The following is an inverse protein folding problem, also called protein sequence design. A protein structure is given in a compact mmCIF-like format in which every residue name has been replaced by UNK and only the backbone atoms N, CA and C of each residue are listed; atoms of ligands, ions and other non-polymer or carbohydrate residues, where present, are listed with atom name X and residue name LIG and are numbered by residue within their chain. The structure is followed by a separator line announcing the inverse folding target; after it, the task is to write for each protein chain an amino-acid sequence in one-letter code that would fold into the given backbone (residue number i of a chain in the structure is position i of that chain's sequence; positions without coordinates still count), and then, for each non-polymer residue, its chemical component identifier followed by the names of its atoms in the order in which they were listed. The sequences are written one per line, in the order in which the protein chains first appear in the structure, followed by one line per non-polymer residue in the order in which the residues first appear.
data_IF_745555049397
#
_entry.id   IF_745555049397
#
_cell.length_a   1.000
_cell.length_b   1.000
_cell.length_c   1.000
_cell.angle_alpha   90.00
_cell.angle_beta   90.00
_cell.angle_gamma   90.00
#
_symmetry.space_group_name_H-M   'P 1'
#
loop_
_entity.id
_entity.type
_entity.pdbx_description
1 polymer ?
#
# COMPACT_ATOMS: atom_id res chain seq x y z
N UNK A 1 -14.40 33.39 32.27
CA UNK A 1 -14.06 32.05 31.40
C UNK A 1 -13.70 32.32 30.15
N UNK A 2 -12.74 31.90 29.54
CA UNK A 2 -12.29 31.77 27.88
C UNK A 2 -13.45 31.39 26.95
N UNK A 3 -14.55 31.68 26.20
CA UNK A 3 -15.81 31.03 25.93
C UNK A 3 -15.76 29.66 24.99
N UNK A 4 -14.36 29.79 24.01
CA UNK A 4 -13.87 28.25 23.35
C UNK A 4 -13.71 27.48 24.63
N UNK A 5 -13.08 27.85 25.60
CA UNK A 5 -13.29 26.42 27.00
C UNK A 5 -14.30 25.70 27.23
N UNK A 6 -15.07 26.59 27.70
CA UNK A 6 -16.09 26.34 28.24
C UNK A 6 -17.16 25.47 26.77
N UNK A 7 -16.87 25.72 25.75
CA UNK A 7 -16.90 25.05 24.79
C UNK A 7 -16.53 23.72 24.79
N UNK A 8 -15.44 23.56 24.59
CA UNK A 8 -14.23 22.79 24.59
C UNK A 8 -14.35 21.30 25.83
N UNK A 9 -15.04 22.17 27.08
CA UNK A 9 -15.30 21.63 28.34
C UNK A 9 -16.69 20.40 28.06
N UNK A 10 -17.41 21.11 27.84
CA UNK A 10 -18.84 20.62 27.14
C UNK A 10 -19.00 19.21 26.42
N UNK A 11 -18.11 19.62 25.17
CA UNK A 11 -18.09 18.84 24.00
C UNK A 11 -17.11 17.61 24.89
N UNK A 12 -16.61 17.95 25.16
CA UNK A 12 -15.65 16.74 26.23
C UNK A 12 -16.39 16.15 26.83
N UNK A 13 -17.39 16.42 27.82
CA UNK A 13 -17.86 15.46 28.62
C UNK A 13 -19.25 15.20 28.13
N UNK A 14 -20.00 15.06 26.48
CA UNK A 14 -20.68 15.02 25.99
C UNK A 14 -20.56 13.87 25.41
N UNK A 15 -18.88 13.50 24.45
CA UNK A 15 -17.75 12.35 23.72
C UNK A 15 -17.60 11.90 25.10
N UNK A 16 -17.19 11.86 26.68
CA UNK A 16 -16.80 10.73 27.31
C UNK A 16 -17.89 10.13 27.88
N UNK A 17 -19.66 11.05 28.06
CA UNK A 17 -21.16 10.40 28.68
C UNK A 17 -21.11 9.56 27.43
N UNK A 18 -21.22 9.76 25.96
CA UNK A 18 -21.36 8.94 25.12
C UNK A 18 -20.67 7.67 24.81
N UNK A 19 -20.31 6.79 25.31
CA UNK A 19 -19.71 5.92 25.74
C UNK A 19 -19.75 4.90 24.05
N UNK A 20 -20.92 4.51 23.17
CA UNK A 20 -20.79 4.67 21.72
C UNK A 20 -19.72 5.41 21.00
N UNK A 21 -20.29 6.67 20.60
CA UNK A 21 -19.50 7.48 20.15
C UNK A 21 -17.93 7.48 20.59
N UNK A 22 -17.47 7.31 21.98
CA UNK A 22 -16.39 7.38 22.36
C UNK A 22 -15.55 5.96 22.11
N UNK A 23 -16.21 5.22 21.95
CA UNK A 23 -15.73 3.44 21.28
C UNK A 23 -15.63 3.53 19.98
N UNK A 24 -16.70 4.57 19.53
CA UNK A 24 -16.45 4.01 17.23
C UNK A 24 -15.50 5.30 17.22
N UNK A 25 -14.96 6.12 18.29
CA UNK A 25 -13.83 7.11 17.73
C UNK A 25 -12.53 6.16 18.30
N UNK A 26 -12.28 5.50 18.64
CA UNK A 26 -10.69 4.74 18.55
C UNK A 26 -11.07 2.82 18.33
N UNK A 27 -12.42 2.89 18.06
CA UNK A 27 -12.11 1.29 16.97
C UNK A 27 -12.22 1.47 15.86
N UNK A 28 -13.13 2.22 15.55
CA UNK A 28 -13.50 2.08 13.86
C UNK A 28 -12.00 2.65 13.24
N UNK A 29 -11.02 3.61 13.72
CA UNK A 29 -10.23 4.20 13.00
C UNK A 29 -8.49 3.00 13.06
N UNK A 30 -8.69 2.03 14.36
CA UNK A 30 -8.24 0.93 14.68
C UNK A 30 -7.97 0.23 14.10
N UNK A 31 -9.37 -0.49 14.15
CA UNK A 31 -9.52 -1.40 12.86
C UNK A 31 -9.71 -1.40 11.50
N UNK A 32 -10.09 -0.15 11.26
CA UNK A 32 -9.74 0.57 9.39
C UNK A 32 -8.46 0.33 9.70
N UNK A 33 -7.40 0.51 10.43
CA UNK A 33 -5.49 0.43 10.15
C UNK A 33 -5.37 -0.86 10.19
N UNK A 34 -5.44 -1.70 11.13
CA UNK A 34 -5.13 -2.77 10.81
C UNK A 34 -5.74 -3.95 9.52
N UNK A 35 -7.32 -3.46 9.53
CA UNK A 35 -7.39 -4.10 8.12
C UNK A 35 -6.79 -3.63 6.67
N UNK A 36 -6.91 -2.38 6.56
CA UNK A 36 -6.16 -2.13 5.41
C UNK A 36 -4.37 -2.23 5.49
N UNK A 37 -3.96 -2.52 6.87
CA UNK A 37 -2.23 -2.93 7.01
C UNK A 37 -1.91 -3.91 6.50
N UNK A 38 -2.84 -5.36 7.16
CA UNK A 38 -2.77 -6.56 6.46
C UNK A 38 -3.42 -6.96 5.31
N UNK A 39 -4.48 -5.75 4.63
CA UNK A 39 -5.14 -6.29 3.45
C UNK A 39 -4.26 -5.90 2.12
N UNK A 40 -3.81 -4.72 2.32
CA UNK A 40 -2.43 -3.93 1.27
C UNK A 40 -1.59 -4.47 1.47
N UNK A 41 -1.25 -5.75 0.54
CA UNK A 41 0.29 -6.13 -0.19
C UNK A 41 0.53 -6.06 -1.26
N UNK A 42 1.74 -5.77 -1.56
CA UNK A 42 1.94 -5.29 -2.96
C UNK A 42 3.08 -7.03 -3.30
N UNK A 43 3.27 -7.23 -2.23
CA UNK A 43 4.64 -8.54 -1.80
C UNK A 43 3.96 -9.29 -3.05
N UNK A 44 4.70 -9.78 -4.12
CA UNK A 44 4.15 -10.86 -4.71
C UNK A 44 5.34 -12.08 -4.32
N UNK A 45 4.81 -12.86 -3.98
CA UNK A 45 4.77 -14.67 -3.86
C UNK A 45 4.42 -15.36 -3.98
N UNK A 46 4.63 -16.63 -4.27
CA UNK A 46 3.83 -18.22 -4.31
C UNK A 46 3.28 -17.86 -5.69
N UNK A 47 3.45 -17.10 -6.99
CA UNK A 47 3.22 -17.24 -8.26
C UNK A 47 2.79 -18.53 -8.72
N UNK A 48 1.43 -18.61 -9.04
CA UNK A 48 1.44 -20.10 -9.22
C UNK A 48 1.93 -20.09 -11.58
N UNK A 49 2.84 -20.95 -11.27
CA UNK A 49 4.03 -21.47 -12.25
C UNK A 49 3.64 -22.17 -13.05
N UNK A 50 3.42 -22.76 -14.27
CA UNK A 50 3.94 -24.30 -15.02
C UNK A 50 4.82 -24.11 -15.98
N UNK A 51 4.95 -25.15 -16.69
CA UNK A 51 6.05 -25.40 -17.76
C UNK A 51 5.72 -26.49 -18.59
N UNK A 52 6.08 -25.83 -20.20
CA UNK A 52 5.78 -26.84 -21.01
C UNK A 52 7.37 -27.25 -21.65
N UNK A 53 7.66 -28.61 -21.31
CA UNK A 53 9.24 -28.93 -22.05
C UNK A 53 9.24 -29.73 -23.00
N UNK A 54 9.49 -29.55 -23.87
CA UNK A 54 9.58 -30.08 -24.95
C UNK A 54 10.96 -31.01 -25.60
N UNK A 55 11.93 -30.21 -24.84
CA UNK A 55 13.16 -31.04 -24.79
C UNK A 55 13.51 -32.26 -24.05
N UNK A 56 12.88 -32.16 -23.02
CA UNK A 56 12.62 -33.30 -21.84
C UNK A 56 13.78 -33.91 -21.41
N UNK A 57 15.13 -33.07 -21.54
CA UNK A 57 16.66 -33.25 -21.07
C UNK A 57 16.95 -32.60 -19.83
N UNK A 58 18.01 -32.91 -19.24
CA UNK A 58 18.70 -32.66 -17.97
C UNK A 58 18.92 -31.55 -17.80
N UNK A 59 19.12 -30.57 -18.59
CA UNK A 59 19.43 -29.04 -18.96
C UNK A 59 17.94 -27.97 -18.96
N UNK A 60 17.16 -28.79 -19.46
CA UNK A 60 16.19 -28.41 -19.71
C UNK A 60 14.90 -28.15 -18.31
N UNK A 61 15.20 -29.62 -17.51
CA UNK A 61 15.00 -29.58 -16.16
C UNK A 61 15.87 -28.27 -15.37
N UNK A 62 16.31 -28.35 -15.32
CA UNK A 62 17.69 -28.01 -14.42
C UNK A 62 17.43 -26.18 -14.59
N UNK A 63 16.80 -25.77 -15.55
CA UNK A 63 16.52 -24.63 -15.75
C UNK A 63 15.15 -23.98 -15.53
N UNK A 64 14.17 -25.45 -15.17
CA UNK A 64 12.96 -25.33 -14.84
C UNK A 64 13.05 -25.12 -13.17
N UNK A 65 14.02 -25.92 -12.92
CA UNK A 65 14.32 -25.98 -11.16
C UNK A 65 14.47 -24.40 -10.72
N UNK A 66 15.51 -24.18 -11.93
CA UNK A 66 15.44 -22.50 -11.09
C UNK A 66 14.63 -21.78 -10.51
N UNK A 67 13.64 -21.64 -11.61
CA UNK A 67 12.75 -20.32 -11.58
C UNK A 67 11.48 -21.02 -10.43
N UNK A 68 12.23 -22.38 -9.50
CA UNK A 68 10.99 -23.05 -8.22
C UNK A 68 11.20 -22.19 -6.97
N UNK A 69 13.11 -21.71 -6.69
CA UNK A 69 13.89 -21.39 -5.89
C UNK A 69 13.55 -20.38 -4.46
N UNK A 70 12.11 -19.31 -5.18
CA UNK A 70 11.99 -18.75 -4.10
C UNK A 70 10.42 -18.14 -4.55
N UNK A 71 10.23 -17.30 -5.69
CA UNK A 71 8.94 -16.86 -6.35
C UNK A 71 8.00 -17.15 -7.12
N UNK A 72 8.18 -18.74 -7.23
CA UNK A 72 7.42 -18.99 -8.55
C UNK A 72 6.74 -20.75 -7.80
N UNK A 73 5.58 -20.44 -7.43
CA UNK A 73 4.88 -22.16 -7.29
C UNK A 73 4.83 -22.82 -8.52
N UNK A 74 5.52 -24.53 -8.47
CA UNK A 74 5.34 -24.44 -9.64
C UNK A 74 4.17 -25.64 -9.32
N UNK A 75 3.29 -25.61 -10.63
CA UNK A 75 2.47 -26.64 -10.71
C UNK A 75 2.45 -27.74 -11.52
N UNK A 76 1.50 -28.69 -11.25
CA UNK A 76 1.33 -29.94 -12.90
C UNK A 76 2.33 -29.72 -14.25
N UNK A 77 3.31 -30.32 -14.81
CA UNK A 77 3.64 -29.83 -16.27
C UNK A 77 2.38 -29.80 -17.25
N UNK A 78 2.35 -29.11 -18.11
CA UNK A 78 1.62 -29.14 -19.67
C UNK A 78 1.96 -29.52 -20.49
N UNK A 79 0.94 -29.86 -21.67
CA UNK A 79 1.76 -30.93 -22.96
C UNK A 79 1.49 -30.02 -24.05
N UNK A 80 0.13 -28.94 -23.83
CA UNK A 80 0.15 -27.46 -24.79
C UNK A 80 0.28 -26.10 -24.81
N UNK A 81 0.39 -25.68 -25.72
CA UNK A 81 0.40 -24.10 -25.51
C UNK A 81 -1.00 -23.66 -25.08
N UNK A 82 -2.32 -24.27 -26.00
CA UNK A 82 -3.47 -23.95 -26.32
C UNK A 82 -3.78 -23.89 -24.51
N UNK A 83 -3.49 -25.22 -23.78
CA UNK A 83 -4.01 -25.28 -22.48
C UNK A 83 -3.29 -24.37 -21.13
N UNK A 84 -2.00 -24.44 -21.51
CA UNK A 84 -1.68 -22.56 -20.95
C UNK A 84 -1.76 -21.76 -21.11
N UNK A 85 -2.29 -21.41 -22.44
CA UNK A 85 -3.49 -20.17 -22.59
C UNK A 85 -4.31 -19.92 -21.90
N UNK A 86 -5.28 -21.34 -22.01
CA UNK A 86 -6.71 -21.11 -21.12
C UNK A 86 -6.33 -21.10 -19.32
N UNK A 87 -5.51 -21.61 -18.88
CA UNK A 87 -5.39 -21.37 -17.33
C UNK A 87 -4.50 -19.69 -17.19
N UNK A 88 -3.99 -19.41 -18.41
CA UNK A 88 -3.44 -18.19 -17.93
C UNK A 88 -4.82 -17.17 -17.82
N UNK A 89 -5.61 -17.21 -19.01
CA UNK A 89 -6.87 -16.61 -19.14
C UNK A 89 -8.07 -16.85 -18.20
N UNK A 90 -8.19 -18.02 -17.38
CA UNK A 90 -8.45 -17.76 -15.88
C UNK A 90 -8.04 -17.45 -15.29
N UNK A 91 -6.91 -17.69 -14.78
CA UNK A 91 -6.01 -17.10 -13.85
C UNK A 91 -5.36 -18.15 -12.42
N UNK A 92 -5.58 -19.12 -13.37
CA UNK A 92 -4.82 -20.60 -12.33
C UNK A 92 -3.81 -20.57 -12.69
N UNK A 93 -2.60 -19.95 -13.49
CA UNK A 93 -1.48 -19.29 -13.51
C UNK A 93 -1.20 -18.06 -13.88
N UNK A 94 -0.38 -17.21 -13.63
CA UNK A 94 0.36 -15.98 -13.98
C UNK A 94 1.73 -15.86 -14.28
N UNK A 95 1.97 -17.18 -14.75
CA UNK A 95 3.61 -17.64 -15.72
C UNK A 95 3.94 -18.91 -16.46
N UNK A 96 4.12 -18.59 -17.58
CA UNK A 96 4.41 -20.18 -18.59
C UNK A 96 5.76 -20.29 -18.64
N UNK A 97 6.67 -21.50 -18.35
CA UNK A 97 8.02 -21.15 -19.51
C UNK A 97 7.29 -22.05 -20.11
N UNK A 98 8.10 -22.35 -21.72
CA UNK A 98 7.98 -23.04 -22.61
C UNK A 98 9.47 -23.26 -23.22
N UNK A 99 9.89 -23.98 -22.85
CA UNK A 99 11.32 -24.99 -23.49
C UNK A 99 11.16 -25.52 -24.85
N UNK A 100 11.54 -24.62 -25.73
CA UNK A 100 11.43 -25.31 -27.77
C UNK A 100 12.63 -26.59 -27.90
N UNK A 101 11.07 -27.76 -28.71
CA UNK A 101 12.44 -28.81 -28.97
C UNK A 101 14.30 -28.69 -29.44
N UNK A 102 15.05 -29.50 -29.12
CA UNK A 102 16.33 -29.24 -29.27
C UNK A 102 17.11 -27.86 -28.64
N UNK A 103 16.62 -27.59 -27.42
CA UNK A 103 16.71 -26.66 -26.64
C UNK A 103 18.63 -27.13 -26.46
N UNK A 104 18.76 -27.92 -25.55
CA UNK A 104 20.19 -28.95 -25.21
C UNK A 104 20.82 -28.69 -26.54
N UNK A 105 20.55 -29.80 -27.95
CA UNK A 105 21.25 -29.37 -28.85
C UNK A 105 21.92 -28.16 -29.38
N UNK A 106 21.04 -27.05 -29.31
CA UNK A 106 21.25 -25.73 -29.60
C UNK A 106 22.21 -25.35 -28.58
N UNK A 107 22.28 -25.30 -27.42
CA UNK A 107 22.90 -25.33 -25.83
C UNK A 107 24.28 -25.77 -26.20
N UNK A 108 24.61 -27.12 -26.53
CA UNK A 108 25.84 -27.88 -27.02
C UNK A 108 26.45 -27.14 -28.06
N UNK A 109 25.76 -26.72 -29.17
CA UNK A 109 26.35 -26.41 -30.84
C UNK A 109 26.77 -24.89 -30.33
N UNK A 110 26.71 -24.28 -29.12
CA UNK A 110 27.14 -23.13 -29.20
C UNK A 110 26.34 -21.73 -29.25
N UNK A 111 25.14 -22.29 -30.38
CA UNK A 111 24.39 -21.69 -30.32
C UNK A 111 23.53 -21.22 -29.04
N UNK A 112 22.38 -19.94 -29.20
CA UNK A 112 21.20 -19.39 -28.28
C UNK A 112 20.02 -19.88 -28.40
N UNK A 113 19.61 -20.52 -27.64
CA UNK A 113 18.17 -21.51 -27.64
C UNK A 113 17.22 -20.07 -27.14
N UNK A 114 16.52 -19.96 -27.56
CA UNK A 114 14.98 -19.01 -27.39
C UNK A 114 14.44 -20.15 -26.22
N UNK A 115 14.23 -19.24 -24.91
CA UNK A 115 13.11 -19.79 -24.12
C UNK A 115 12.05 -18.90 -23.93
N UNK A 116 10.77 -19.47 -24.06
CA UNK A 116 9.64 -18.14 -23.76
C UNK A 116 9.07 -18.46 -22.30
N UNK A 117 8.27 -17.04 -22.30
CA UNK A 117 7.91 -16.86 -21.21
C UNK A 117 6.51 -16.59 -21.38
N UNK A 118 5.22 -16.58 -21.06
CA UNK A 118 3.87 -16.22 -20.87
C UNK A 118 3.90 -16.09 -19.77
N UNK A 119 3.07 -15.01 -19.64
CA UNK A 119 3.24 -13.91 -18.45
C UNK A 119 1.57 -12.97 -19.15
N UNK A 120 0.51 -13.67 -17.52
CA UNK A 120 -0.05 -13.03 -17.55
C UNK A 120 -0.24 -11.57 -17.26
N UNK A 121 -0.57 -10.64 -18.54
CA UNK A 121 -0.28 -9.57 -18.52
C UNK A 121 -1.78 -8.46 -17.81
N UNK A 122 -2.59 -9.41 -17.24
CA UNK A 122 -4.05 -8.37 -16.87
C UNK A 122 -3.87 -7.49 -15.72
N UNK A 123 -3.11 -7.86 -15.15
CA UNK A 123 -2.28 -6.48 -13.49
C UNK A 123 -0.84 -6.54 -14.06
N UNK A 124 -0.27 -5.21 -14.78
CA UNK A 124 0.78 -4.85 -15.04
C UNK A 124 1.58 -4.83 -14.31
N UNK A 125 1.72 -4.27 -13.44
CA UNK A 125 2.45 -4.49 -12.02
C UNK A 125 3.19 -5.76 -11.00
N UNK A 126 2.00 -6.69 -11.65
CA UNK A 126 2.55 -8.52 -11.21
C UNK A 126 3.41 -9.12 -12.80
N UNK A 127 2.73 -8.69 -13.39
CA UNK A 127 3.50 -8.66 -14.57
C UNK A 127 4.86 -8.26 -15.02
N UNK A 128 5.03 -6.85 -14.67
CA UNK A 128 6.36 -6.52 -15.30
C UNK A 128 7.56 -7.33 -13.52
N UNK A 129 7.14 -7.65 -12.46
CA UNK A 129 7.60 -8.04 -11.77
C UNK A 129 8.06 -9.57 -12.20
N UNK A 130 6.94 -10.39 -12.57
CA UNK A 130 7.08 -12.08 -13.36
C UNK A 130 7.99 -11.25 -14.37
N UNK A 131 8.17 -10.34 -14.76
CA UNK A 131 9.15 -10.49 -16.22
C UNK A 131 10.37 -10.36 -15.47
N UNK A 132 11.01 -9.45 -14.10
CA UNK A 132 11.72 -9.02 -14.05
C UNK A 132 12.39 -10.39 -13.72
N UNK A 133 11.61 -11.04 -13.09
CA UNK A 133 12.54 -12.38 -11.95
C UNK A 133 12.59 -13.59 -13.11
N UNK A 134 11.80 -13.36 -14.28
CA UNK A 134 12.36 -14.16 -15.46
C UNK A 134 13.49 -14.15 -16.21
N UNK A 135 13.56 -12.91 -16.48
CA UNK A 135 14.93 -12.16 -16.69
C UNK A 135 16.01 -12.70 -15.92
N UNK A 136 16.18 -12.29 -14.32
CA UNK A 136 17.26 -12.11 -13.58
C UNK A 136 17.13 -13.94 -13.54
N UNK A 137 16.48 -14.76 -13.26
CA UNK A 137 16.91 -16.36 -13.12
C UNK A 137 17.28 -16.85 -14.41
N UNK A 138 17.00 -16.55 -15.74
CA UNK A 138 17.75 -16.43 -16.94
C UNK A 138 19.11 -16.28 -17.64
N UNK A 139 19.08 -14.91 -16.71
CA UNK A 139 20.45 -14.75 -17.00
C UNK A 139 21.48 -15.20 -15.87
N UNK A 140 20.96 -15.25 -14.55
CA UNK A 140 22.02 -15.68 -13.56
C UNK A 140 22.29 -17.74 -14.40
N UNK A 141 21.42 -18.22 -14.42
CA UNK A 141 21.41 -19.32 -15.53
C UNK A 141 22.63 -19.69 -16.98
N UNK A 142 22.15 -18.29 -17.67
CA UNK A 142 23.32 -18.25 -18.81
C UNK A 142 24.80 -18.24 -17.92
N UNK A 143 24.98 -17.11 -17.14
CA UNK A 143 26.37 -16.89 -16.70
C UNK A 143 26.86 -17.96 -16.13
N UNK A 144 25.94 -19.13 -15.30
CA UNK A 144 26.61 -20.28 -14.94
C UNK A 144 26.77 -21.08 -16.02
N UNK A 145 25.78 -21.32 -17.21
CA UNK A 145 26.38 -22.58 -18.39
C UNK A 145 27.63 -21.94 -19.11
N UNK A 146 27.94 -20.68 -19.35
CA UNK A 146 28.89 -19.70 -19.81
C UNK A 146 30.25 -20.41 -19.07
N UNK A 147 30.56 -20.56 -17.57
CA UNK A 147 31.30 -20.60 -17.07
C UNK A 147 31.66 -21.90 -16.49
N UNK A 148 30.47 -22.97 -16.47
CA UNK A 148 30.94 -24.31 -16.72
C UNK A 148 31.64 -24.91 -18.64
N UNK A 149 30.99 -24.06 -19.54
CA UNK A 149 31.32 -24.62 -20.99
C UNK A 149 32.74 -24.27 -21.14
N UNK A 150 33.06 -22.81 -20.63
CA UNK A 150 34.94 -22.27 -20.49
C UNK A 150 35.61 -23.26 -19.88
N UNK A 151 35.03 -24.07 -18.17
CA UNK A 151 35.61 -24.82 -17.65
C UNK A 151 36.05 -26.01 -18.09
N UNK A 152 34.71 -26.74 -18.68
CA UNK A 152 35.45 -27.72 -19.75
C UNK A 152 36.25 -28.00 -20.51
N UNK A 153 36.67 -26.61 -21.55
CA UNK A 153 37.38 -26.14 -22.54
C UNK A 153 38.79 -25.90 -21.65
N UNK A 154 39.35 -25.89 -20.56
CA UNK A 154 39.97 -25.83 -20.02
C UNK A 154 40.55 -23.95 -19.94
N UNK A 155 39.86 -23.11 -20.68
CA UNK A 155 39.76 -21.87 -21.06
C UNK A 155 39.67 -21.20 -19.79
N UNK A 156 40.78 -19.79 -19.17
CA UNK A 156 40.61 -19.27 -17.98
C UNK A 156 39.33 -18.56 -18.07
N UNK A 157 38.69 -18.63 -17.49
CA UNK A 157 37.44 -17.51 -17.03
C UNK A 157 37.73 -16.11 -16.71
N UNK A 158 37.16 -15.49 -17.76
CA UNK A 158 37.46 -13.77 -17.72
C UNK A 158 36.89 -13.25 -16.39
N UNK A 159 37.42 -12.59 -15.49
CA UNK A 159 37.37 -12.22 -14.66
C UNK A 159 36.04 -11.34 -14.85
N UNK A 160 34.88 -11.40 -13.85
CA UNK A 160 33.93 -10.77 -14.25
C UNK A 160 34.25 -9.29 -13.76
N UNK A 161 33.72 -8.73 -14.45
CA UNK A 161 34.98 -7.27 -14.35
C UNK A 161 33.98 -6.32 -13.84
N UNK A 162 32.70 -6.67 -13.59
CA UNK A 162 31.62 -5.56 -13.13
C UNK A 162 30.82 -6.67 -11.94
N UNK A 163 31.33 -6.56 -10.85
CA UNK A 163 29.81 -7.11 -9.76
C UNK A 163 29.18 -5.42 -9.47
N UNK A 164 28.05 -5.98 -9.56
CA UNK A 164 27.05 -4.82 -8.99
C UNK A 164 26.68 -5.34 -7.50
N UNK A 165 26.95 -4.56 -6.51
CA UNK A 165 26.39 -5.04 -5.32
C UNK A 165 24.59 -4.05 -4.85
N UNK A 166 23.86 -4.25 -5.00
CA UNK A 166 22.57 -3.87 -4.81
C UNK A 166 22.58 -3.54 -3.29
N UNK A 167 22.18 -2.41 -3.04
CA UNK A 167 21.73 -1.92 -1.80
C UNK A 167 20.80 -1.13 -1.95
N UNK A 168 19.66 -1.87 -1.11
CA UNK A 168 17.99 -1.13 -0.74
C UNK A 168 18.41 -0.20 0.19
N UNK A 169 17.78 1.26 0.48
CA UNK A 169 18.55 1.93 1.21
C UNK A 169 16.55 2.47 2.02
N UNK A 170 16.83 2.28 2.97
CA UNK A 170 15.53 2.66 3.70
C UNK A 170 14.77 1.65 3.88
N UNK A 171 14.31 0.49 3.02
CA UNK A 171 13.64 -0.88 2.91
C UNK A 171 14.82 -2.37 2.62
N UNK A 172 15.90 -2.60 3.36
CA UNK A 172 16.67 -3.75 2.70
C UNK A 172 15.64 -4.74 2.97
N UNK A 173 14.35 -5.34 3.36
CA UNK A 173 14.00 -6.71 3.48
C UNK A 173 13.05 -6.47 2.50
N UNK A 174 12.85 -5.34 1.66
CA UNK A 174 11.63 -5.23 0.15
C UNK A 174 10.12 -5.91 0.55
N UNK A 175 10.00 -5.40 1.65
CA UNK A 175 8.53 -5.59 2.04
C UNK A 175 8.43 -4.81 1.69
N UNK A 176 6.55 -4.57 0.91
CA UNK A 176 5.76 -3.98 0.83
C UNK A 176 4.85 -3.21 1.57
N UNK A 177 4.72 -3.83 3.26
CA UNK A 177 4.37 -3.55 4.54
C UNK A 177 5.41 -2.58 5.31
N UNK A 178 6.35 -2.09 4.90
CA UNK A 178 7.56 -1.40 5.47
C UNK A 178 7.26 0.02 5.04
N UNK A 179 6.48 0.00 4.00
CA UNK A 179 6.62 1.20 3.03
C UNK A 179 4.83 1.86 3.07
N UNK A 180 3.92 0.74 2.93
CA UNK A 180 2.75 0.98 3.09
C UNK A 180 2.49 1.19 4.02
N UNK A 181 2.65 0.22 5.35
CA UNK A 181 1.72 0.43 6.74
C UNK A 181 1.98 1.90 7.50
N UNK A 182 3.73 2.47 7.38
CA UNK A 182 3.51 3.63 7.64
C UNK A 182 2.33 4.96 6.93
N UNK A 183 2.14 4.67 5.57
CA UNK A 183 1.52 6.04 4.99
C UNK A 183 0.42 5.63 5.37
N UNK A 184 -0.18 4.44 6.15
CA UNK A 184 -1.67 4.31 6.39
C UNK A 184 -1.86 5.81 7.73
N UNK A 185 -1.02 6.08 8.31
CA UNK A 185 -1.10 6.73 9.56
C UNK A 185 -1.99 8.07 8.69
N UNK A 186 -1.28 8.71 7.41
CA UNK A 186 -1.73 9.93 6.91
C UNK A 186 -3.36 9.43 6.52
N UNK A 187 -3.88 8.44 6.31
CA UNK A 187 -5.31 8.14 5.54
C UNK A 187 -6.06 8.20 7.05
N UNK A 188 -5.61 7.59 8.10
CA UNK A 188 -6.29 7.19 9.27
C UNK A 188 -6.54 8.36 9.64
N UNK A 189 -5.57 9.11 9.41
CA UNK A 189 -5.48 10.89 10.54
C UNK A 189 -6.30 11.69 9.46
N UNK A 190 -6.46 11.16 8.19
CA UNK A 190 -7.05 12.38 7.34
C UNK A 190 -8.65 11.88 7.56
N UNK A 191 -9.25 10.76 7.37
CA UNK A 191 -10.41 10.37 7.38
C UNK A 191 -11.04 10.10 8.55
N UNK A 192 -10.67 10.10 9.46
CA UNK A 192 -11.04 9.69 11.19
C UNK A 192 -11.89 11.13 11.56
N UNK A 193 -10.93 12.18 12.11
CA UNK A 193 -10.85 13.41 12.12
C UNK A 193 -11.78 13.98 11.25
N UNK A 194 -11.86 13.75 10.24
CA UNK A 194 -12.02 15.08 9.56
C UNK A 194 -14.07 14.12 9.78
N UNK A 195 -14.10 12.91 9.49
CA UNK A 195 -15.66 12.17 9.39
C UNK A 195 -16.35 12.82 11.01
N UNK A 196 -15.48 12.41 12.09
CA UNK A 196 -16.26 12.89 13.28
C UNK A 196 -16.32 14.17 13.48
N UNK A 197 -15.67 15.29 12.91
CA UNK A 197 -16.23 16.51 12.88
C UNK A 197 -17.22 17.15 12.07
N UNK A 198 -17.13 16.18 10.74
CA UNK A 198 -18.46 16.33 10.28
C UNK A 198 -19.64 16.34 10.86
N UNK A 199 -19.75 14.92 11.34
CA UNK A 199 -20.74 14.47 12.14
C UNK A 199 -21.12 15.63 13.28
N UNK A 200 -20.08 16.44 14.20
CA UNK A 200 -20.68 16.80 15.13
C UNK A 200 -21.87 17.82 14.59
N UNK A 201 -21.51 18.59 14.30
CA UNK A 201 -22.49 19.86 13.89
C UNK A 201 -23.92 19.35 12.96
N UNK A 202 -22.88 18.37 11.92
CA UNK A 202 -24.25 17.48 10.69
C UNK A 202 -25.63 17.40 12.22
N UNK A 203 -25.37 16.56 13.31
CA UNK A 203 -25.84 15.68 13.95
C UNK A 203 -26.55 17.35 14.54
N UNK A 204 -26.05 18.27 15.12
CA UNK A 204 -26.56 19.27 16.06
C UNK A 204 -27.92 20.15 15.61
N UNK A 205 -27.20 20.20 13.34
CA UNK A 205 -28.38 20.64 12.71
C UNK A 205 -29.75 19.95 12.64
N UNK A 206 -29.30 18.58 12.70
CA UNK A 206 -30.17 17.20 11.84
C UNK A 206 -31.19 17.31 13.37
N UNK A 207 -30.88 17.54 14.51
CA UNK A 207 -31.71 17.31 15.76
C UNK A 207 -32.21 18.53 16.08
N UNK A 208 -31.92 19.77 15.72
CA UNK A 208 -31.96 21.54 16.12
C UNK A 208 -31.34 22.11 17.18
N UNK A 209 -30.85 21.26 17.54
CA UNK A 209 -29.91 21.94 18.48
C UNK A 209 -29.06 22.70 18.69
N UNK A 210 -28.75 23.31 17.21
CA UNK A 210 -27.85 24.34 17.09
C UNK A 210 -29.07 25.53 17.20
N UNK A 211 -30.30 25.38 16.86
CA UNK A 211 -30.87 26.77 17.19
C UNK A 211 -30.16 27.14 18.66
N UNK A 212 -29.80 26.50 20.29
CA UNK A 212 -29.75 27.32 21.20
C UNK A 212 -28.22 27.67 21.07
N UNK A 213 -27.50 27.79 19.95
CA UNK A 213 -26.33 28.30 20.47
C UNK A 213 -26.52 29.50 19.46
N UNK A 214 -27.56 29.66 18.74
CA UNK A 214 -28.21 31.15 18.11
C UNK A 214 -28.41 32.19 19.19
N UNK A 215 -28.92 31.51 19.85
CA UNK A 215 -29.53 32.03 21.31
C UNK A 215 -28.64 32.83 22.39
N UNK A 216 -27.43 32.28 22.06
CA UNK A 216 -26.19 32.52 23.11
C UNK A 216 -25.48 33.60 22.49
N UNK A 217 -24.90 33.78 23.57
CA UNK A 217 -23.90 35.96 23.06
C UNK A 217 -22.18 34.94 22.24
N UNK A 218 -22.26 34.00 21.94
CA UNK A 218 -21.30 33.23 21.04
C UNK A 218 -20.73 33.19 19.84
N UNK A 219 -19.98 33.86 19.63
CA UNK A 219 -19.54 33.73 18.12
C UNK A 219 -19.29 32.54 17.21
N UNK A 220 -19.69 32.86 16.35
CA UNK A 220 -19.59 31.13 14.98
C UNK A 220 -17.96 30.67 15.02
N UNK A 221 -16.77 31.32 15.28
CA UNK A 221 -15.33 31.12 15.20
C UNK A 221 -15.00 30.32 16.91
N UNK A 222 -15.84 31.29 17.66
CA UNK A 222 -15.45 30.82 19.49
C UNK A 222 -16.15 29.35 19.18
N UNK A 223 -17.60 28.75 18.86
CA UNK A 223 -18.09 27.63 18.64
C UNK A 223 -16.94 26.46 17.70
N UNK A 224 -16.66 27.01 16.68
CA UNK A 224 -15.95 25.94 15.54
C UNK A 224 -14.28 26.45 16.37
N UNK A 225 -13.66 26.94 17.30
CA UNK A 225 -12.60 26.74 17.69
C UNK A 225 -12.33 25.99 18.89
N UNK A 226 -13.59 26.20 19.60
CA UNK A 226 -14.57 25.03 20.83
C UNK A 226 -14.28 23.52 20.76
N UNK A 227 -14.93 23.20 19.29
CA UNK A 227 -15.03 21.70 18.81
C UNK A 227 -13.66 21.10 18.28
N UNK A 228 -12.77 22.12 17.56
CA UNK A 228 -11.49 21.81 17.21
C UNK A 228 -10.37 20.78 18.42
N UNK A 229 -10.51 21.72 19.73
CA UNK A 229 -9.71 20.82 20.67
C UNK A 229 -9.77 19.54 21.32
N UNK A 230 -11.74 19.08 21.66
CA UNK A 230 -11.52 17.91 21.79
C UNK A 230 -11.70 16.75 20.67
N UNK A 231 -11.74 17.15 19.40
CA UNK A 231 -11.03 16.32 18.55
C UNK A 231 -10.23 16.54 17.90
N UNK A 232 -9.39 17.37 17.88
CA UNK A 232 -7.77 17.55 17.98
C UNK A 232 -7.44 16.23 18.76
N UNK A 233 -7.62 16.41 20.29
CA UNK A 233 -6.47 15.00 21.23
C UNK A 233 -7.31 13.71 21.08
N UNK A 234 -8.44 13.53 20.24
CA UNK A 234 -9.29 12.38 19.93
C UNK A 234 -8.19 11.50 19.05
N UNK A 235 -7.91 12.30 18.19
CA UNK A 235 -6.99 12.45 17.15
C UNK A 235 -5.41 12.07 17.06
N UNK A 236 -5.03 13.22 17.98
CA UNK A 236 -3.80 12.84 18.66
C UNK A 236 -3.48 11.46 19.84
N UNK A 237 -4.57 10.85 20.02
CA UNK A 237 -4.42 9.90 20.98
C UNK A 237 -4.46 8.69 19.53
N UNK A 238 -5.64 8.95 18.88
CA UNK A 238 -5.52 7.90 17.99
C UNK A 238 -3.92 7.56 16.95
N UNK A 239 -3.28 8.75 16.53
CA UNK A 239 -2.05 8.84 16.25
C UNK A 239 -1.29 7.51 17.10
N UNK A 240 -1.22 8.56 18.17
CA UNK A 240 -0.17 7.44 19.31
C UNK A 240 -0.60 6.12 19.05
N UNK A 241 -1.91 5.90 19.13
CA UNK A 241 -2.56 4.19 19.16
C UNK A 241 -2.31 3.21 17.95
N UNK A 242 -1.76 4.27 16.80
CA UNK A 242 -1.78 3.65 15.58
C UNK A 242 0.02 3.51 15.42
N UNK A 243 0.81 4.77 15.75
CA UNK A 243 1.96 4.14 16.25
C UNK A 243 2.34 3.28 17.21
N UNK A 244 1.98 3.22 17.88
CA UNK A 244 2.62 1.76 18.75
C UNK A 244 1.83 0.52 17.91
N UNK A 245 0.80 0.34 17.70
CA UNK A 245 0.17 -0.68 16.79
C UNK A 245 1.36 -0.83 15.56
N UNK A 246 1.83 -0.04 14.65
CA UNK A 246 3.29 -0.43 13.81
C UNK A 246 4.27 -0.93 14.38
N UNK A 247 4.90 -0.02 15.13
CA UNK A 247 5.97 -0.50 16.15
C UNK A 247 5.79 -2.15 17.35
N UNK A 248 4.82 -2.50 17.64
CA UNK A 248 4.48 -3.80 18.52
C UNK A 248 3.55 -4.73 17.47
N UNK A 249 2.67 -4.74 16.55
CA UNK A 249 2.15 -5.73 15.48
C UNK A 249 3.25 -5.75 14.50
N UNK A 250 3.33 -4.48 14.12
CA UNK A 250 3.99 -5.09 12.79
C UNK A 250 5.52 -4.71 12.55
N UNK A 251 6.25 -4.35 13.59
CA UNK A 251 7.58 -4.46 14.12
C UNK A 251 8.46 -3.57 12.86
N UNK A 252 7.65 -2.95 12.75
CA UNK A 252 8.38 -1.31 12.15
C UNK A 252 9.34 -0.53 12.97
N UNK A 253 10.26 -0.66 12.77
CA UNK A 253 11.54 0.06 13.50
C UNK A 253 11.21 1.55 12.77
N UNK A 254 10.93 2.77 13.80
CA UNK A 254 11.40 4.03 13.84
C UNK A 254 12.34 4.41 13.64
N UNK A 255 12.85 5.26 12.25
CA UNK A 255 14.03 5.47 12.47
C UNK A 255 14.26 6.74 12.65
N UNK A 256 13.38 7.88 12.65
CA UNK A 256 13.64 8.99 13.47
C UNK A 256 13.10 9.16 14.68
N UNK A 257 12.83 10.91 14.62
CA UNK A 257 12.57 11.36 15.85
C UNK A 257 11.64 11.87 15.69
N UNK A 258 11.20 11.39 17.51
CA UNK A 258 9.40 11.35 17.33
C UNK A 258 9.14 12.99 17.77
N UNK A 259 9.77 13.92 18.39
CA UNK A 259 9.83 15.34 18.24
C UNK A 259 9.80 15.71 17.22
N UNK A 260 10.52 15.48 15.97
CA UNK A 260 10.19 16.34 14.59
C UNK A 260 8.89 15.71 14.11
N UNK A 261 8.45 14.23 14.11
CA UNK A 261 6.72 14.34 13.89
C UNK A 261 5.96 14.40 14.99
N UNK A 262 6.06 14.73 15.88
CA UNK A 262 4.94 15.25 16.70
C UNK A 262 4.10 16.56 16.12
N UNK A 263 4.85 17.98 16.04
CA UNK A 263 4.58 19.35 15.38
C UNK A 263 3.84 18.63 13.65
N UNK A 264 4.28 18.43 13.12
CA UNK A 264 3.51 17.52 11.60
C UNK A 264 2.50 16.69 12.18
N UNK A 265 2.45 16.14 12.78
CA UNK A 265 1.11 15.45 12.95
C UNK A 265 0.33 16.31 13.77
N UNK A 266 0.73 17.49 14.88
CA UNK A 266 -0.29 18.28 15.52
C UNK A 266 -0.85 19.55 14.21
N UNK A 267 -0.15 19.83 13.69
CA UNK A 267 -0.69 20.62 12.36
C UNK A 267 -1.57 19.43 11.23
N UNK A 268 -1.19 18.76 10.83
CA UNK A 268 -2.35 17.92 10.33
C UNK A 268 -3.30 17.49 10.73
N UNK A 269 -3.22 17.23 11.84
CA UNK A 269 -4.89 16.98 12.59
C UNK A 269 -5.25 18.03 12.74
N UNK A 270 -5.02 19.07 13.35
CA UNK A 270 -5.86 20.66 13.25
C UNK A 270 -6.37 20.20 11.22
N UNK A 271 -5.48 20.34 10.15
CA UNK A 271 -6.10 20.76 9.33
C UNK A 271 -7.47 19.64 8.98
N UNK A 272 -7.41 18.26 9.40
CA UNK A 272 -8.01 17.62 8.86
C UNK A 272 -9.16 17.14 9.54
N UNK A 273 -9.21 17.83 11.02
CA UNK A 273 -10.55 18.26 11.84
C UNK A 273 -11.04 19.31 11.41
N UNK A 274 -10.60 20.45 10.49
CA UNK A 274 -10.74 22.01 9.72
C UNK A 274 -11.69 21.45 8.76
N UNK A 275 -11.23 20.68 8.20
CA UNK A 275 -12.25 20.13 6.73
C UNK A 275 -13.20 19.42 7.34
N UNK A 276 -13.88 18.65 7.95
CA UNK A 276 -14.61 18.15 8.49
C UNK A 276 -15.73 19.83 9.30
N UNK A 277 -14.61 20.39 9.62
CA UNK A 277 -16.16 21.11 10.25
C UNK A 277 -16.19 21.90 8.78
N UNK A 278 -15.46 22.51 7.96
CA UNK A 278 -16.18 22.88 6.50
C UNK A 278 -16.98 21.98 5.97
N UNK A 279 -17.07 21.24 5.78
CA UNK A 279 -18.02 19.93 5.50
C UNK A 279 -19.46 20.12 6.01
N UNK A 280 -19.51 20.35 7.58
CA UNK A 280 -20.40 20.39 8.20
C UNK A 280 -21.43 21.38 7.96
N UNK A 281 -20.39 22.25 7.64
CA UNK A 281 -21.00 23.56 7.61
C UNK A 281 -21.96 23.67 6.43
N UNK A 282 -21.70 23.45 4.96
CA UNK A 282 -22.25 22.65 4.14
C UNK A 282 -23.56 22.00 4.05
N UNK A 283 -23.71 21.41 4.89
CA UNK A 283 -24.49 19.79 5.13
C UNK A 283 -25.32 19.96 6.19
N UNK A 284 -26.43 19.71 6.09
CA UNK A 284 -27.80 19.58 7.04
C UNK A 284 -28.32 17.91 8.00
N UNK A 285 -28.05 16.78 7.56
CA UNK A 285 -27.81 15.28 8.03
C UNK A 285 -26.23 14.87 8.30
N UNK A 286 -26.61 14.09 9.06
CA UNK A 286 -25.35 13.35 9.71
C UNK A 286 -24.91 12.27 8.27
N UNK A 287 -25.57 11.74 7.79
CA UNK A 287 -25.82 10.78 6.52
C UNK A 287 -24.91 11.80 5.37
N UNK A 288 -25.34 12.81 5.03
CA UNK A 288 -24.96 13.94 3.86
C UNK A 288 -23.19 14.03 4.32
N UNK A 289 -22.86 14.12 5.77
CA UNK A 289 -22.00 14.95 6.14
C UNK A 289 -21.05 13.69 5.91
N UNK A 290 -21.42 12.33 6.43
CA UNK A 290 -20.17 11.31 6.53
C UNK A 290 -20.14 11.19 4.93
N UNK A 291 -21.28 11.04 3.98
CA UNK A 291 -20.64 10.17 2.67
C UNK A 291 -20.03 11.52 1.46
N UNK A 292 -20.04 12.37 1.86
CA UNK A 292 -19.52 13.97 1.73
C UNK A 292 -17.77 14.09 2.00
N UNK A 293 -17.78 13.93 3.58
CA UNK A 293 -16.54 13.91 3.90
C UNK A 293 -15.77 12.82 3.51
N UNK A 294 -16.75 11.78 3.33
CA UNK A 294 -16.00 10.40 2.85
C UNK A 294 -15.31 10.43 1.07
N UNK A 295 -15.92 10.76 0.43
CA UNK A 295 -15.58 10.92 -0.61
C UNK A 295 -14.61 12.53 -1.10
N UNK A 296 -14.39 13.43 -0.85
CA UNK A 296 -13.26 14.57 -0.98
C UNK A 296 -12.12 14.10 0.01
N UNK A 297 -12.76 13.41 0.98
CA UNK A 297 -11.22 12.97 2.09
C UNK A 297 -10.39 11.67 0.97
N UNK A 298 -10.83 11.01 0.80
CA UNK A 298 -10.24 9.39 0.50
C UNK A 298 -10.07 9.18 -0.67
N UNK A 299 -10.92 10.21 -1.70
CA UNK A 299 -10.48 9.93 -3.18
C UNK A 299 -8.94 10.45 -3.43
N UNK A 300 -8.88 11.74 -2.66
CA UNK A 300 -7.50 12.42 -2.91
C UNK A 300 -6.24 11.37 -2.44
N UNK A 301 -6.42 10.94 -1.24
CA UNK A 301 -5.65 10.71 -0.12
C UNK A 301 -5.07 9.36 -1.04
N UNK A 302 -6.39 8.07 -1.62
CA UNK A 302 -5.75 7.41 -2.26
C UNK A 302 -5.22 7.24 -3.44
N UNK A 303 -5.61 8.28 -4.37
CA UNK A 303 -5.19 8.54 -5.96
C UNK A 303 -3.62 9.54 -5.94
N UNK A 304 -3.41 10.66 -4.99
CA UNK A 304 -2.99 11.82 -5.07
C UNK A 304 -1.52 11.63 -4.61
N UNK A 305 -1.78 11.37 -2.62
CA UNK A 305 -0.75 11.52 -1.66
C UNK A 305 0.47 10.81 -2.34
N UNK A 306 0.56 9.99 -2.91
CA UNK A 306 1.72 9.50 -2.92
C UNK A 306 1.79 8.01 -2.61
N UNK A 307 0.64 7.42 -2.15
CA UNK A 307 0.72 6.26 -1.26
C UNK A 307 0.36 5.21 -2.60
N UNK A 308 0.06 4.93 -3.54
CA UNK A 308 -0.08 3.63 -4.68
C UNK A 308 1.24 4.24 -5.98
N UNK A 309 1.15 5.35 -5.81
CA UNK A 309 2.06 6.44 -7.26
C UNK A 309 2.93 7.24 -6.89
N UNK A 310 3.63 7.17 -6.59
CA UNK A 310 4.44 8.43 -6.30
C UNK A 310 4.19 9.50 -7.11
N UNK A 311 3.96 10.69 -6.34
CA UNK A 311 3.72 11.78 -6.74
C UNK A 311 4.42 12.74 -8.06
N UNK A 312 5.67 12.02 -8.20
CA UNK A 312 6.22 12.41 -9.44
C UNK A 312 6.26 11.50 -10.84
N UNK A 313 5.65 10.49 -10.50
CA UNK A 313 5.26 9.60 -11.42
C UNK A 313 3.59 9.92 -12.24
N UNK A 314 3.12 11.27 -11.30
CA UNK A 314 1.49 11.28 -11.94
C UNK A 314 1.77 12.05 -13.29
N UNK A 315 1.12 12.12 -14.01
CA UNK A 315 0.65 13.12 -15.70
C UNK A 315 0.26 14.37 -15.17
N UNK A 316 0.73 15.61 -15.39
CA UNK A 316 0.70 16.87 -15.27
C UNK A 316 -0.72 17.05 -14.45
N UNK A 317 -1.82 16.78 -14.69
CA UNK A 317 -3.43 17.08 -14.07
C UNK A 317 -3.33 16.79 -12.88
N UNK A 318 -2.45 15.59 -12.68
CA UNK A 318 -2.60 14.25 -11.40
C UNK A 318 -1.50 15.37 -10.44
N UNK A 319 -0.61 15.59 -10.92
CA UNK A 319 0.12 16.93 -10.25
C UNK A 319 -0.38 17.57 -9.40
N UNK A 320 -1.26 18.42 -10.65
CA UNK A 320 -1.68 19.86 -9.72
C UNK A 320 -3.35 19.37 -8.91
N UNK A 321 -3.41 18.25 -8.84
CA UNK A 321 -4.28 17.82 -7.78
C UNK A 321 -3.47 17.21 -6.51
N UNK A 322 -2.44 17.30 -6.30
CA UNK A 322 -1.80 16.22 -5.48
C UNK A 322 -1.14 17.65 -4.55
N UNK A 323 -0.75 18.91 -5.48
CA UNK A 323 -0.38 19.91 -4.93
C UNK A 323 -0.93 21.13 -4.05
#
# INVERSE_FOLDING_TARGET
MNRIVAIAEKEFLEIWRNRLFLALSFLVPFVMFVVFAYGISLDIENIPMSYIDQDNTLESRELINRFTLRYFRLQAPLRDIKEAEALLQRGALRAVVVVPPGFTRELYSGRKPSVQVLIDGGFPYTALTVKGYAEAISRAYSLELQRDWMAKKGMPLPPMPLKVEFRYLFNESLKSSFSLVPALIAIVLLVNPSVLTAISIAREKEFGTIYNIYSTPIRKIEFLAGKLIPYGIISMINFFVILLTIKVLFHIPMKGSLLDLLPAAVVYVLINVSIGLVISSLTHTVVSAQIITLIITTIPAFLYSGLLIPVANLGTEGRVMAH
#
